data_IF_347042357670
#
_entry.id   IF_347042357670
#
_cell.length_a   1.000
_cell.length_b   1.000
_cell.length_c   1.000
_cell.angle_alpha   90.00
_cell.angle_beta   90.00
_cell.angle_gamma   90.00
#
_symmetry.space_group_name_H-M   'P 1'
#
loop_
_entity.id
_entity.type
_entity.pdbx_description
1 polymer ?
#
# COMPACT_ATOMS: atom_id res chain seq x y z
N UNK A 1 -30.47 15.12 32.77
CA UNK A 1 -31.46 16.17 32.30
C UNK A 1 -30.96 16.93 31.11
N UNK A 2 -30.78 16.45 29.67
CA UNK A 2 -30.21 17.52 28.75
C UNK A 2 -31.11 18.56 28.64
N UNK A 3 -30.34 19.24 28.49
CA UNK A 3 -30.45 20.89 28.24
C UNK A 3 -31.28 20.81 26.73
N UNK A 4 -32.35 21.46 26.36
CA UNK A 4 -32.98 20.86 24.86
C UNK A 4 -31.97 21.92 23.90
N UNK A 5 -31.52 21.64 22.78
CA UNK A 5 -30.82 22.06 21.81
C UNK A 5 -31.88 23.07 21.21
N UNK A 6 -31.25 24.08 21.34
CA UNK A 6 -31.56 25.35 20.69
C UNK A 6 -31.30 25.16 19.25
N UNK A 7 -31.92 25.27 18.22
CA UNK A 7 -32.03 24.73 16.42
C UNK A 7 -31.64 25.81 16.07
N UNK A 8 -31.94 27.32 16.77
CA UNK A 8 -31.40 28.51 16.13
C UNK A 8 -30.43 29.07 16.75
N UNK A 9 -29.79 28.39 17.54
CA UNK A 9 -28.10 29.77 17.48
C UNK A 9 -27.58 29.42 15.81
N UNK A 10 -28.13 30.39 15.36
CA UNK A 10 -26.84 30.52 14.46
C UNK A 10 -24.99 31.09 14.74
N UNK A 11 -24.65 29.51 14.21
CA UNK A 11 -23.39 29.84 14.06
C UNK A 11 -22.76 30.87 12.83
N UNK A 12 -21.95 31.49 12.93
CA UNK A 12 -21.49 31.99 11.24
C UNK A 12 -20.54 31.25 10.73
N UNK A 13 -20.30 31.02 9.50
CA UNK A 13 -18.90 30.66 9.13
C UNK A 13 -17.74 30.70 9.51
N UNK A 14 -17.81 31.96 9.70
CA UNK A 14 -16.48 32.71 9.89
C UNK A 14 -15.80 32.09 11.50
N UNK A 15 -17.03 31.90 12.38
CA UNK A 15 -17.22 31.08 13.72
C UNK A 15 -16.49 29.73 13.96
N UNK A 16 -17.17 29.48 12.72
CA UNK A 16 -16.98 28.08 12.80
C UNK A 16 -15.85 27.26 11.93
N UNK A 17 -15.48 28.21 11.24
CA UNK A 17 -13.77 28.35 10.74
C UNK A 17 -12.67 28.33 12.01
N UNK A 18 -13.35 29.08 12.35
CA UNK A 18 -12.13 29.79 13.69
C UNK A 18 -12.12 28.66 14.62
N UNK A 19 -13.27 27.82 15.26
CA UNK A 19 -13.27 26.56 15.79
C UNK A 19 -12.26 25.32 15.28
N UNK A 20 -12.87 25.04 13.71
CA UNK A 20 -12.19 24.00 12.90
C UNK A 20 -10.86 24.30 13.20
N UNK A 21 -10.05 25.75 12.89
CA UNK A 21 -8.77 25.87 12.81
C UNK A 21 -7.45 25.44 14.20
N UNK A 22 -8.69 26.36 15.32
CA UNK A 22 -7.98 25.60 17.12
C UNK A 22 -8.10 24.23 16.80
N UNK A 23 -9.15 23.52 16.29
CA UNK A 23 -9.56 21.78 16.20
C UNK A 23 -8.47 21.18 16.20
N UNK A 24 -7.80 21.77 14.51
CA UNK A 24 -6.46 21.40 13.89
C UNK A 24 -5.35 21.49 14.66
N UNK A 25 -5.14 22.80 14.86
CA UNK A 25 -4.27 23.21 15.69
C UNK A 25 -3.36 22.44 16.97
N UNK A 26 -4.41 22.15 17.12
CA UNK A 26 -4.75 21.05 18.73
C UNK A 26 -4.50 19.85 18.18
N UNK A 27 -4.83 18.94 17.24
CA UNK A 27 -4.42 17.61 16.11
C UNK A 27 -3.60 17.79 16.24
N UNK A 28 -2.23 18.76 15.23
CA UNK A 28 -1.25 18.84 15.02
C UNK A 28 -0.10 19.29 15.78
N UNK A 29 -0.66 19.98 17.57
CA UNK A 29 -0.11 19.40 18.40
C UNK A 29 0.46 17.76 19.60
N UNK A 30 -0.97 17.42 19.43
CA UNK A 30 -0.63 15.90 19.31
C UNK A 30 -0.01 14.94 18.28
N UNK A 31 -0.12 15.44 17.07
CA UNK A 31 0.36 14.66 16.23
C UNK A 31 -0.24 13.37 15.32
N UNK A 32 -1.78 14.07 15.40
CA UNK A 32 -2.50 13.17 14.15
C UNK A 32 -2.52 13.72 13.05
N UNK A 33 -2.15 12.72 12.48
CA UNK A 33 -2.37 12.98 10.91
C UNK A 33 -3.68 13.82 10.02
N UNK A 34 -3.63 13.96 9.00
CA UNK A 34 -4.78 14.45 8.21
C UNK A 34 -5.71 14.12 8.37
N UNK A 35 -5.85 12.28 8.27
CA UNK A 35 -7.43 12.23 8.03
C UNK A 35 -7.92 11.91 9.24
N UNK A 36 -7.45 11.61 10.28
CA UNK A 36 -7.49 11.62 12.03
C UNK A 36 -8.24 13.11 12.06
N UNK A 37 -7.46 14.18 11.96
CA UNK A 37 -7.74 15.60 12.39
C UNK A 37 -8.73 15.75 11.17
N UNK A 38 -8.85 15.50 10.47
CA UNK A 38 -10.65 15.92 9.11
C UNK A 38 -11.49 15.17 9.61
N UNK A 39 -11.87 14.38 10.16
CA UNK A 39 -12.45 13.22 11.22
C UNK A 39 -12.82 14.00 12.78
N UNK A 40 -11.96 14.65 13.33
CA UNK A 40 -11.95 14.94 14.56
C UNK A 40 -12.10 15.97 14.93
N UNK A 41 -11.86 17.08 14.12
CA UNK A 41 -11.84 18.72 14.32
C UNK A 41 -13.52 18.90 13.77
N UNK A 42 -13.92 17.96 13.69
CA UNK A 42 -15.22 19.03 13.16
C UNK A 42 -16.24 18.11 14.30
N UNK A 43 -15.85 16.93 15.62
CA UNK A 43 -15.91 16.67 16.47
C UNK A 43 -15.60 17.72 17.73
N UNK A 44 -14.56 18.19 17.88
CA UNK A 44 -13.63 19.19 18.65
C UNK A 44 -14.57 20.68 18.33
N UNK A 45 -14.74 21.16 17.36
CA UNK A 45 -15.52 22.47 17.26
C UNK A 45 -16.95 22.78 17.52
N UNK A 46 -17.34 21.34 17.50
CA UNK A 46 -18.95 21.58 17.72
C UNK A 46 -19.28 21.53 18.94
N UNK A 47 -18.02 20.64 19.89
CA UNK A 47 -17.57 20.99 21.19
C UNK A 47 -17.93 22.02 22.02
N UNK A 48 -17.53 23.22 20.84
CA UNK A 48 -17.62 24.67 21.75
C UNK A 48 -18.22 25.08 21.41
N UNK A 49 -19.59 25.20 21.02
CA UNK A 49 -20.58 25.85 20.69
C UNK A 49 -21.67 24.75 21.47
N UNK A 50 -21.61 23.68 22.22
CA UNK A 50 -22.32 23.44 23.03
C UNK A 50 -23.30 21.93 22.95
N UNK A 51 -22.59 21.72 20.91
CA UNK A 51 -23.09 20.28 21.01
C UNK A 51 -22.16 19.19 21.43
N UNK A 52 -23.12 18.07 22.32
CA UNK A 52 -22.27 17.03 23.09
C UNK A 52 -22.65 15.89 22.46
N UNK A 53 -23.67 15.18 21.98
CA UNK A 53 -24.01 14.60 21.23
C UNK A 53 -24.20 14.81 19.61
N UNK A 54 -23.68 14.21 18.67
CA UNK A 54 -24.52 14.00 17.05
C UNK A 54 -23.76 12.99 16.31
N UNK A 55 -24.57 12.72 15.08
CA UNK A 55 -23.96 11.86 13.98
C UNK A 55 -23.00 12.61 13.35
N UNK A 56 -21.58 11.97 13.34
CA UNK A 56 -20.30 12.36 13.29
C UNK A 56 -20.56 12.23 11.25
N UNK A 57 -21.32 10.94 11.38
CA UNK A 57 -21.16 10.83 9.49
C UNK A 57 -22.75 9.60 9.29
N UNK A 58 -23.29 9.59 8.30
CA UNK A 58 -24.24 8.52 8.09
C UNK A 58 -25.57 8.84 7.88
N UNK A 59 -26.34 8.26 7.79
CA UNK A 59 -28.05 8.59 7.99
C UNK A 59 -28.30 9.10 9.14
N UNK A 60 -28.44 10.56 9.33
CA UNK A 60 -29.05 11.07 10.30
C UNK A 60 -28.05 12.33 10.50
N UNK A 61 -26.78 12.43 9.78
CA UNK A 61 -26.03 13.71 10.10
C UNK A 61 -27.01 15.03 10.17
N UNK A 62 -26.83 16.16 11.39
CA UNK A 62 -27.23 17.11 11.25
C UNK A 62 -26.62 18.26 10.28
N UNK A 63 -27.46 18.89 9.60
CA UNK A 63 -26.90 20.31 8.70
C UNK A 63 -25.71 21.03 9.05
N UNK A 64 -25.64 21.09 10.38
CA UNK A 64 -24.41 21.65 11.02
C UNK A 64 -23.65 20.80 11.17
N UNK A 65 -23.35 19.46 11.00
CA UNK A 65 -22.14 18.47 10.94
C UNK A 65 -22.02 18.86 9.82
N UNK A 66 -22.72 18.51 8.55
CA UNK A 66 -22.35 18.44 7.15
C UNK A 66 -21.80 19.96 6.47
N UNK A 67 -22.04 20.78 7.28
CA UNK A 67 -22.12 22.53 6.81
C UNK A 67 -20.14 22.41 7.56
N UNK A 68 -19.76 21.75 8.75
CA UNK A 68 -18.30 21.82 9.53
C UNK A 68 -17.79 20.66 8.43
N UNK A 69 -17.80 19.48 8.05
CA UNK A 69 -17.21 18.69 7.03
C UNK A 69 -16.56 19.26 6.07
N UNK A 70 -18.00 20.19 5.44
CA UNK A 70 -17.86 20.84 4.21
C UNK A 70 -16.62 22.28 4.33
N UNK A 71 -16.44 22.95 5.41
CA UNK A 71 -15.77 24.05 5.99
C UNK A 71 -14.27 23.17 6.27
N UNK A 72 -14.35 22.41 6.74
CA UNK A 72 -13.55 21.53 7.48
C UNK A 72 -12.11 21.08 6.28
N UNK A 73 -13.20 20.50 5.03
CA UNK A 73 -12.13 19.90 4.37
C UNK A 73 -11.15 21.09 3.42
N UNK A 74 -12.10 22.27 3.37
CA UNK A 74 -10.94 23.30 2.84
C UNK A 74 -9.68 24.01 3.62
N UNK A 75 -9.48 23.32 4.71
CA UNK A 75 -8.41 23.27 5.50
C UNK A 75 -7.20 22.56 5.01
N UNK A 76 -7.43 21.44 4.63
CA UNK A 76 -6.57 20.30 4.02
C UNK A 76 -6.58 21.09 2.28
N UNK A 77 -5.42 19.43 1.61
CA UNK A 77 -5.18 19.65 0.70
C UNK A 77 -5.78 18.56 0.40
N UNK A 78 -6.48 18.12 -0.41
CA UNK A 78 -7.48 17.60 -0.82
C UNK A 78 -7.09 15.79 -1.04
N UNK A 79 -5.47 15.70 -1.57
CA UNK A 79 -4.93 14.40 -1.51
C UNK A 79 -4.67 13.77 -0.19
N UNK A 80 -4.29 14.72 1.00
CA UNK A 80 -4.36 14.27 2.73
C UNK A 80 -5.60 14.05 2.91
N UNK A 81 -6.49 14.12 2.51
CA UNK A 81 -8.06 13.57 2.71
C UNK A 81 -8.39 12.53 2.37
N UNK A 82 -7.76 11.76 1.45
CA UNK A 82 -8.04 10.76 0.35
C UNK A 82 -7.67 9.26 1.36
N UNK A 83 -8.80 8.55 1.97
CA UNK A 83 -8.31 7.46 2.74
C UNK A 83 -7.42 6.15 1.82
N UNK A 84 -6.59 6.33 1.78
CA UNK A 84 -5.87 5.31 1.02
C UNK A 84 -5.91 4.26 1.28
N UNK A 85 -5.46 3.27 0.19
CA UNK A 85 -5.39 1.65 0.13
C UNK A 85 -4.77 1.17 1.37
N UNK A 86 -4.90 0.01 1.62
CA UNK A 86 -4.18 -1.35 2.40
C UNK A 86 -2.41 -0.98 1.98
N UNK A 87 -2.21 -0.86 0.78
CA UNK A 87 -1.12 -0.87 0.49
C UNK A 87 -0.63 0.10 -0.96
N UNK A 88 0.11 1.01 -1.65
CA UNK A 88 -0.06 1.25 -3.08
C UNK A 88 1.06 0.58 -3.43
N UNK A 89 0.56 0.28 -4.44
CA UNK A 89 1.65 -0.57 -5.86
C UNK A 89 1.80 -0.03 -7.44
N UNK A 90 1.81 -0.33 -8.37
CA UNK A 90 1.80 0.41 -9.52
C UNK A 90 1.90 -0.78 -10.54
N UNK A 91 1.47 -0.15 -11.30
CA UNK A 91 0.94 -0.97 -12.91
C UNK A 91 1.55 -0.59 -14.08
N UNK A 92 2.14 -1.40 -14.98
CA UNK A 92 2.64 -0.48 -15.96
C UNK A 92 1.80 -1.10 -17.49
N UNK A 93 1.03 -0.24 -18.35
CA UNK A 93 0.51 -0.59 -19.43
C UNK A 93 0.99 0.38 -20.33
N UNK A 94 1.77 -0.44 -21.17
CA UNK A 94 2.23 0.40 -22.71
C UNK A 94 3.48 1.25 -22.20
N UNK A 95 4.62 1.05 -21.32
CA UNK A 95 5.25 2.39 -20.70
C UNK A 95 4.54 3.37 -19.35
N UNK A 96 3.27 2.97 -19.39
CA UNK A 96 3.02 4.17 -18.42
C UNK A 96 2.76 3.42 -17.45
N UNK A 97 2.97 4.33 -15.93
CA UNK A 97 2.81 3.87 -14.80
C UNK A 97 1.48 4.02 -14.39
N UNK A 98 0.76 3.28 -13.56
CA UNK A 98 -0.37 3.38 -13.03
C UNK A 98 -0.87 3.01 -12.16
N UNK A 99 -0.93 3.72 -10.81
CA UNK A 99 -1.64 3.28 -9.37
C UNK A 99 -2.50 1.89 -9.86
N UNK A 100 -1.73 0.97 -8.64
CA UNK A 100 -2.78 -0.22 -8.43
C UNK A 100 -2.38 -0.30 -7.14
N UNK A 101 -3.83 -0.24 -6.76
CA UNK A 101 -3.85 -0.34 -5.14
C UNK A 101 -4.77 -1.74 -4.11
N UNK A 102 -4.22 -2.15 -3.07
CA UNK A 102 -4.97 -2.60 -2.42
C UNK A 102 -6.18 -2.06 -1.52
N UNK A 103 -7.55 -2.10 -1.68
CA UNK A 103 -8.85 -1.42 -1.50
C UNK A 103 -8.78 -1.61 0.32
N UNK A 104 -9.47 -0.73 1.13
CA UNK A 104 -9.25 -1.23 2.53
C UNK A 104 -11.14 -1.86 2.64
N UNK A 105 -11.07 -3.10 3.11
CA UNK A 105 -12.59 -3.56 2.96
C UNK A 105 -12.60 -4.11 4.47
N UNK A 106 -13.74 -4.32 5.09
CA UNK A 106 -14.21 -5.36 6.02
C UNK A 106 -15.23 -6.43 5.99
N UNK A 107 -15.09 -7.24 6.43
CA UNK A 107 -15.48 -8.62 6.60
C UNK A 107 -15.45 -9.55 5.05
N UNK A 108 -16.64 -9.79 4.64
CA UNK A 108 -16.65 -11.06 3.36
C UNK A 108 -17.30 -9.91 2.24
N UNK A 109 -16.19 -9.80 1.23
CA UNK A 109 -16.35 -8.68 0.50
C UNK A 109 -16.15 -9.43 -0.92
N UNK A 110 -16.24 -8.85 -2.04
CA UNK A 110 -16.28 -8.67 -3.37
C UNK A 110 -14.90 -7.90 -3.92
N UNK A 111 -14.48 -8.12 -4.51
CA UNK A 111 -13.30 -7.15 -4.77
C UNK A 111 -13.25 -7.40 -6.11
N UNK A 112 -13.56 -5.95 -7.18
CA UNK A 112 -13.09 -6.02 -8.73
C UNK A 112 -11.39 -5.49 -8.89
N UNK A 113 -11.13 -6.04 -9.38
CA UNK A 113 -9.67 -5.64 -9.91
C UNK A 113 -9.55 -4.41 -10.47
N UNK A 114 -10.91 -4.13 -11.59
CA UNK A 114 -10.88 -2.99 -11.87
C UNK A 114 -11.13 -1.93 -11.31
N UNK A 115 -11.17 -1.79 -10.35
CA UNK A 115 -11.02 -1.24 -9.00
C UNK A 115 -10.44 -0.42 -8.72
N UNK A 116 -9.24 -1.18 -8.48
CA UNK A 116 -8.22 -1.19 -7.55
C UNK A 116 -6.53 -0.30 -9.10
N UNK A 117 -7.48 -0.09 -10.08
CA UNK A 117 -6.60 0.61 -10.81
C UNK A 117 -6.83 1.84 -11.67
N UNK A 118 -6.43 3.05 -11.90
CA UNK A 118 -6.39 3.97 -12.07
C UNK A 118 -6.59 4.57 -13.47
N UNK A 119 -6.85 3.73 -14.13
CA UNK A 119 -7.26 3.42 -15.88
C UNK A 119 -8.30 4.37 -15.71
N UNK A 120 -8.47 4.88 -17.12
CA UNK A 120 -9.68 5.63 -17.63
C UNK A 120 -10.39 4.28 -18.01
N UNK A 121 -11.61 3.98 -18.47
CA UNK A 121 -12.56 3.50 -18.77
C UNK A 121 -11.99 2.85 -20.06
N UNK A 122 -11.79 3.91 -21.17
CA UNK A 122 -11.00 3.77 -22.42
C UNK A 122 -9.68 3.08 -22.42
N UNK A 123 -8.85 3.26 -21.42
CA UNK A 123 -7.95 2.45 -21.19
C UNK A 123 -7.83 0.90 -20.17
N UNK A 124 -8.65 0.76 -19.80
CA UNK A 124 -9.19 -0.62 -19.39
C UNK A 124 -9.83 -0.97 -20.37
N UNK A 125 -10.49 -0.58 -21.27
CA UNK A 125 -11.52 -1.31 -22.73
C UNK A 125 -10.18 -2.04 -23.52
N UNK A 126 -8.79 -1.07 -23.49
CA UNK A 126 -7.71 -1.22 -24.29
C UNK A 126 -6.43 -2.27 -23.81
N UNK A 127 -6.48 -2.34 -22.36
CA UNK A 127 -5.93 -3.15 -21.70
C UNK A 127 -6.57 -4.34 -21.68
N UNK A 128 -7.71 -4.73 -21.71
CA UNK A 128 -8.49 -6.12 -21.99
C UNK A 128 -8.70 -7.00 -23.51
N UNK A 129 -8.68 -6.25 -24.76
CA UNK A 129 -8.32 -6.66 -25.53
C UNK A 129 -7.10 -7.25 -25.92
N UNK A 130 -5.90 -7.27 -25.12
CA UNK A 130 -4.85 -7.97 -24.83
C UNK A 130 -4.57 -9.22 -23.72
N UNK A 131 -5.21 -10.85 -24.75
CA UNK A 131 -4.89 -11.66 -23.33
C UNK A 131 -3.67 -11.71 -21.95
N UNK A 132 -2.65 -11.24 -22.92
CA UNK A 132 -1.47 -11.62 -22.57
C UNK A 132 -1.37 -10.17 -20.94
N UNK A 133 -1.96 -8.98 -22.01
CA UNK A 133 -1.76 -7.73 -20.79
C UNK A 133 -2.93 -7.74 -19.49
N UNK A 134 -3.97 -8.72 -19.95
CA UNK A 134 -5.20 -9.18 -18.98
C UNK A 134 -4.74 -9.90 -17.96
N UNK A 135 -3.86 -10.78 -18.64
CA UNK A 135 -3.41 -11.87 -17.37
C UNK A 135 -2.20 -11.48 -16.59
N UNK A 136 -1.61 -10.57 -17.10
CA UNK A 136 -0.13 -9.74 -16.52
C UNK A 136 -1.10 -8.91 -15.16
N UNK A 137 -1.78 -7.94 -16.01
CA UNK A 137 -2.65 -6.74 -14.48
C UNK A 137 -3.63 -8.28 -13.66
N UNK A 138 -3.95 -9.21 -14.07
CA UNK A 138 -4.86 -9.89 -12.92
C UNK A 138 -3.76 -10.81 -12.21
N UNK A 139 -2.35 -11.15 -12.59
CA UNK A 139 -1.54 -11.76 -12.25
C UNK A 139 -1.26 -10.15 -10.69
N UNK A 140 -0.55 -9.22 -11.35
CA UNK A 140 -0.02 -7.86 -10.37
C UNK A 140 -1.17 -8.01 -9.22
N UNK A 141 -2.64 -7.39 -9.84
CA UNK A 141 -3.93 -7.52 -9.12
C UNK A 141 -3.68 -8.06 -7.96
N UNK A 142 -3.63 -9.38 -7.60
CA UNK A 142 -3.39 -10.83 -6.69
C UNK A 142 -2.36 -10.30 -5.98
N UNK A 143 -1.33 -10.36 -6.68
CA UNK A 143 -0.45 -9.89 -5.86
C UNK A 143 0.01 -8.45 -5.00
N UNK A 144 -0.93 -7.75 -5.28
CA UNK A 144 -1.10 -6.42 -4.49
C UNK A 144 -1.77 -6.40 -3.14
N UNK A 145 -3.00 -7.64 -4.04
CA UNK A 145 -3.90 -7.91 -2.80
C UNK A 145 -3.16 -8.63 -1.59
N UNK A 146 -2.65 -9.72 -1.57
CA UNK A 146 -2.20 -10.76 -1.16
C UNK A 146 -1.01 -9.52 -0.26
N UNK A 147 0.04 -8.86 -1.01
CA UNK A 147 0.82 -8.61 -0.07
C UNK A 147 0.17 -7.61 0.87
N UNK A 148 -0.98 -6.15 0.72
CA UNK A 148 -1.60 -5.30 0.98
C UNK A 148 -1.87 -5.34 2.22
N UNK A 149 -3.19 -6.97 2.53
CA UNK A 149 -3.10 -7.19 3.27
C UNK A 149 -2.55 -8.54 4.38
N UNK A 150 -1.68 -9.05 3.51
CA UNK A 150 -0.89 -9.97 3.93
C UNK A 150 0.43 -9.54 5.07
N UNK A 151 0.69 -8.40 4.58
CA UNK A 151 1.78 -7.20 5.72
C UNK A 151 1.43 -7.24 7.02
N UNK A 152 0.38 -6.73 7.16
CA UNK A 152 -0.52 -6.67 8.59
C UNK A 152 -0.50 -8.12 9.38
N UNK A 153 -0.99 -9.23 8.31
CA UNK A 153 -0.95 -10.12 8.99
C UNK A 153 -0.36 -11.30 8.86
N UNK A 154 1.26 -10.68 8.94
CA UNK A 154 2.51 -11.48 9.01
C UNK A 154 2.53 -12.34 9.99
N UNK A 155 2.70 -13.11 9.81
CA UNK A 155 2.66 -14.58 11.19
C UNK A 155 1.66 -14.42 11.98
N UNK A 156 0.42 -13.56 11.59
CA UNK A 156 -0.80 -14.31 12.28
C UNK A 156 -1.45 -15.71 12.53
N UNK A 157 -1.80 -16.01 13.40
CA UNK A 157 -1.52 -17.42 13.86
C UNK A 157 -0.82 -18.29 13.65
N UNK A 158 0.30 -17.41 13.32
CA UNK A 158 1.64 -18.51 13.54
C UNK A 158 2.86 -18.16 14.79
N UNK A 159 3.75 -18.76 15.16
CA UNK A 159 4.87 -18.41 16.14
C UNK A 159 6.14 -18.19 15.09
N UNK A 160 5.91 -17.00 14.64
CA UNK A 160 7.28 -16.42 13.84
C UNK A 160 8.24 -15.54 14.82
N UNK A 161 9.49 -15.72 14.57
CA UNK A 161 10.47 -14.38 15.01
C UNK A 161 9.74 -12.88 15.20
N UNK A 162 9.71 -12.00 15.86
CA UNK A 162 9.12 -11.04 15.25
C UNK A 162 10.10 -10.14 14.80
N UNK A 163 11.15 -10.16 14.31
CA UNK A 163 12.35 -9.22 13.49
C UNK A 163 11.73 -9.25 12.02
N UNK A 164 10.75 -10.66 11.97
CA UNK A 164 10.04 -10.93 10.62
C UNK A 164 8.95 -9.69 10.14
N UNK A 165 8.08 -8.99 11.28
CA UNK A 165 7.42 -8.40 10.98
C UNK A 165 7.55 -6.99 11.19
N UNK A 166 9.04 -6.43 11.44
CA UNK A 166 9.28 -5.32 11.46
C UNK A 166 9.95 -5.48 10.45
N UNK A 167 10.69 -6.19 9.44
CA UNK A 167 11.22 -6.09 8.33
C UNK A 167 10.26 -6.25 7.06
N UNK A 168 9.07 -6.61 7.62
CA UNK A 168 7.83 -6.66 6.06
C UNK A 168 7.41 -5.26 5.81
N UNK A 169 7.09 -5.13 7.12
CA UNK A 169 6.88 -3.80 7.22
C UNK A 169 7.64 -2.68 6.77
N UNK A 170 8.80 -2.30 6.44
CA UNK A 170 9.31 -1.85 6.21
C UNK A 170 9.70 -2.20 4.54
N UNK A 171 9.65 -3.62 4.42
CA UNK A 171 9.39 -3.58 2.26
C UNK A 171 8.11 -2.89 2.12
N UNK A 172 6.86 -3.49 2.69
CA UNK A 172 5.83 -2.48 2.60
C UNK A 172 6.22 -0.90 2.43
N UNK A 173 6.62 -0.42 3.31
CA UNK A 173 6.71 1.18 3.13
C UNK A 173 8.03 1.74 1.93
N UNK A 174 8.70 0.79 1.71
CA UNK A 174 9.46 0.66 0.66
C UNK A 174 8.66 0.76 -0.70
N UNK A 175 8.22 -0.43 -1.25
CA UNK A 175 7.08 -0.79 -2.25
C UNK A 175 6.64 0.52 -2.28
N UNK A 176 5.59 1.12 -1.55
CA UNK A 176 4.81 2.19 -1.79
C UNK A 176 6.04 3.39 -2.09
N UNK A 177 6.80 3.41 -1.86
CA UNK A 177 7.59 4.92 -1.88
C UNK A 177 8.31 4.45 -3.52
N UNK A 178 8.70 3.19 -3.47
CA UNK A 178 8.69 2.60 -5.47
C UNK A 178 7.31 3.08 -6.40
N UNK A 179 6.93 2.49 -5.78
CA UNK A 179 4.89 2.70 -6.41
C UNK A 179 4.38 4.56 -6.89
N UNK A 180 4.60 5.11 -5.33
CA UNK A 180 4.03 6.52 -5.90
C UNK A 180 5.59 7.18 -6.62
N UNK A 181 6.87 6.85 -6.79
CA UNK A 181 7.61 7.71 -7.24
C UNK A 181 7.88 7.14 -8.59
N UNK A 182 7.49 6.45 -8.82
CA UNK A 182 7.44 5.81 -10.23
C UNK A 182 6.44 6.53 -11.38
N UNK A 183 4.28 6.42 -10.21
CA UNK A 183 3.68 7.33 -10.77
C UNK A 183 3.46 8.79 -10.57
N UNK A 184 4.89 9.84 -10.33
CA UNK A 184 4.43 10.72 -9.88
C UNK A 184 4.82 11.21 -11.64
N UNK A 185 4.73 12.30 -11.90
CA UNK A 185 5.51 13.10 -13.28
C UNK A 185 6.35 13.77 -13.44
N UNK A 186 7.25 13.01 -12.05
CA UNK A 186 8.81 13.13 -11.85
C UNK A 186 9.72 12.54 -12.19
N UNK A 187 10.89 12.28 -12.34
CA UNK A 187 12.26 11.22 -12.89
C UNK A 187 11.80 9.90 -11.52
N UNK A 188 11.28 8.98 -12.54
CA UNK A 188 11.65 7.67 -11.98
C UNK A 188 12.64 6.64 -11.48
N UNK A 189 13.78 6.97 -11.25
CA UNK A 189 15.20 6.63 -11.50
C UNK A 189 14.98 6.30 -9.39
N UNK A 190 14.52 6.55 -8.93
CA UNK A 190 14.17 6.76 -7.31
C UNK A 190 13.26 5.00 -7.32
N UNK A 191 12.32 4.62 -7.94
CA UNK A 191 11.72 3.35 -8.05
C UNK A 191 12.33 2.14 -7.79
N UNK A 192 14.02 2.12 -8.51
CA UNK A 192 14.30 1.13 -8.92
C UNK A 192 14.80 0.86 -7.45
N UNK A 193 15.49 2.12 -6.69
CA UNK A 193 16.03 2.04 -5.52
C UNK A 193 15.16 1.52 -4.42
N UNK A 194 14.18 2.19 -4.25
CA UNK A 194 13.42 1.10 -3.30
C UNK A 194 12.78 -0.15 -3.45
N UNK A 195 12.38 -0.54 -4.97
CA UNK A 195 12.36 -1.79 -5.25
C UNK A 195 12.85 -3.01 -4.92
N UNK A 196 14.13 -2.60 -5.17
CA UNK A 196 15.14 -3.31 -4.74
C UNK A 196 15.49 -3.75 -3.08
N UNK A 197 15.26 -2.18 -2.46
CA UNK A 197 15.27 -2.51 -1.08
C UNK A 197 14.18 -3.38 -0.41
N UNK A 198 13.02 -3.27 -1.22
CA UNK A 198 11.71 -3.36 -0.85
C UNK A 198 11.78 -4.81 -0.53
N UNK A 199 12.19 -5.35 -2.14
CA UNK A 199 12.76 -6.75 -2.39
C UNK A 199 13.37 -7.33 -0.92
N UNK A 200 14.57 -6.51 -1.09
CA UNK A 200 15.27 -7.01 -0.04
C UNK A 200 14.71 -7.55 1.50
N UNK A 201 14.24 -6.77 1.98
CA UNK A 201 13.61 -6.92 2.95
C UNK A 201 12.82 -7.79 2.98
N UNK A 202 11.97 -8.01 1.88
CA UNK A 202 10.90 -8.97 1.99
C UNK A 202 11.72 -10.16 2.20
N UNK A 203 12.47 -10.59 1.70
CA UNK A 203 13.05 -11.95 1.58
C UNK A 203 14.12 -12.00 3.13
N UNK A 204 13.94 -11.24 3.46
CA UNK A 204 15.04 -11.22 4.77
C UNK A 204 14.07 -11.24 6.06
N UNK A 205 12.46 -10.70 5.82
CA UNK A 205 11.40 -11.02 6.53
C UNK A 205 11.19 -12.34 6.48
N UNK A 206 11.14 -12.89 5.59
CA UNK A 206 10.95 -14.57 5.56
C UNK A 206 11.58 -15.45 6.00
N UNK A 207 12.85 -14.96 5.94
CA UNK A 207 14.44 -15.43 6.72
C UNK A 207 14.09 -15.22 7.77
N UNK A 208 13.87 -14.47 8.70
CA UNK A 208 13.83 -13.99 9.83
C UNK A 208 13.24 -14.44 10.78
N UNK A 209 11.74 -14.32 9.91
CA UNK A 209 10.59 -15.37 10.33
C UNK A 209 10.41 -16.98 10.66
N UNK A 210 11.34 -17.40 9.73
CA UNK A 210 12.25 -19.00 10.44
C UNK A 210 13.62 -18.78 11.13
N UNK A 211 13.68 -18.19 12.01
CA UNK A 211 14.97 -17.96 12.84
C UNK A 211 16.18 -17.72 12.26
N UNK A 212 16.86 -17.20 10.54
CA UNK A 212 17.70 -17.35 10.60
C UNK A 212 18.17 -15.55 11.20
N UNK A 213 19.61 -15.99 11.96
CA UNK A 213 20.04 -14.90 12.40
C UNK A 213 20.66 -13.53 12.09
N UNK A 214 20.45 -12.57 12.98
CA UNK A 214 20.86 -11.52 11.78
C UNK A 214 22.57 -11.34 11.45
N UNK A 215 23.45 -12.34 12.19
CA UNK A 215 24.71 -12.65 11.56
C UNK A 215 24.67 -13.74 10.40
N UNK A 216 23.81 -14.33 10.30
CA UNK A 216 23.58 -14.68 8.67
C UNK A 216 22.96 -13.93 7.65
N UNK A 217 21.98 -13.41 8.21
CA UNK A 217 21.03 -11.77 7.49
C UNK A 217 22.42 -11.00 6.48
N UNK A 218 23.31 -10.20 7.89
CA UNK A 218 23.94 -9.33 7.28
C UNK A 218 25.50 -9.94 7.01
N UNK A 219 25.70 -11.52 6.32
CA UNK A 219 26.48 -11.77 6.36
C UNK A 219 27.00 -11.41 4.59
N UNK A 220 27.73 -11.06 4.12
CA UNK A 220 27.93 -10.60 2.81
C UNK A 220 28.59 -12.10 2.07
N UNK A 221 28.82 -13.05 2.76
CA UNK A 221 29.22 -13.97 2.22
C UNK A 221 28.17 -15.49 1.90
N UNK A 222 27.27 -15.10 3.06
CA UNK A 222 26.01 -15.86 2.89
C UNK A 222 24.58 -14.92 2.54
N UNK A 223 24.00 -13.95 2.45
CA UNK A 223 22.44 -13.65 2.02
C UNK A 223 23.17 -12.00 1.93
N UNK A 224 23.33 -11.34 3.18
CA UNK A 224 23.75 -10.16 2.84
C UNK A 224 22.98 -9.13 2.01
N UNK A 225 23.53 -8.56 1.26
CA UNK A 225 22.39 -7.97 -0.34
C UNK A 225 22.53 -9.08 -1.27
N UNK A 226 22.67 -9.80 -1.21
CA UNK A 226 22.67 -11.16 -2.21
C UNK A 226 21.21 -11.46 -2.26
N UNK A 227 20.17 -11.00 -2.81
CA UNK A 227 18.55 -11.18 -3.62
C UNK A 227 18.67 -13.16 -3.99
N UNK A 228 19.50 -13.32 -4.45
CA UNK A 228 19.58 -14.77 -4.67
C UNK A 228 19.76 -15.53 -3.96
N UNK A 229 21.11 -15.47 -2.77
CA UNK A 229 21.32 -16.35 -1.90
C UNK A 229 20.04 -15.97 -0.82
N UNK A 230 19.56 -15.00 -0.68
CA UNK A 230 18.04 -14.83 0.05
C UNK A 230 16.91 -15.65 -0.86
N UNK A 231 16.70 -15.25 -2.06
CA UNK A 231 15.65 -16.52 -2.47
C UNK A 231 15.80 -17.79 -2.37
N UNK A 232 17.48 -18.18 -3.06
CA UNK A 232 17.31 -20.21 -2.71
C UNK A 232 17.48 -20.65 -0.90
N UNK A 233 17.67 -19.52 -0.39
CA UNK A 233 17.68 -19.97 1.26
C UNK A 233 16.03 -20.30 1.34
N UNK A 234 15.22 -19.17 1.55
CA UNK A 234 13.82 -19.23 1.91
C UNK A 234 13.15 -19.97 1.11
N UNK A 235 13.46 -20.31 -0.23
CA UNK A 235 13.14 -21.89 -0.82
C UNK A 235 13.33 -22.94 -0.54
N UNK A 236 14.14 -23.18 0.19
CA UNK A 236 14.80 -24.38 0.58
C UNK A 236 14.34 -24.23 2.17
N UNK A 237 13.53 -24.01 2.60
CA UNK A 237 12.94 -23.34 3.84
C UNK A 237 10.91 -23.47 3.66
N UNK A 238 10.71 -23.12 2.44
CA UNK A 238 9.25 -22.59 2.49
C UNK A 238 9.04 -23.68 1.43
N UNK A 239 8.46 -24.84 1.30
CA UNK A 239 7.53 -25.48 0.38
C UNK A 239 6.32 -25.10 -0.63
N UNK A 240 6.21 -24.00 -0.25
CA UNK A 240 4.67 -23.42 -1.21
C UNK A 240 5.68 -21.97 -1.61
N UNK A 241 6.88 -21.99 -1.49
CA UNK A 241 7.21 -20.58 -2.06
C UNK A 241 7.53 -21.16 -3.35
N UNK A 242 7.31 -20.28 -4.57
CA UNK A 242 7.46 -20.00 -5.97
C UNK A 242 8.95 -19.34 -6.25
N UNK A 243 9.71 -20.46 -5.84
CA UNK A 243 11.19 -20.11 -5.47
C UNK A 243 12.23 -20.09 -6.46
N UNK A 244 11.96 -20.97 -7.60
CA UNK A 244 12.07 -20.59 -8.96
C UNK A 244 11.68 -19.81 -10.05
N UNK A 245 10.34 -18.95 -10.01
CA UNK A 245 10.16 -17.75 -9.92
C UNK A 245 10.58 -16.95 -9.44
N UNK A 246 10.91 -16.33 -8.43
CA UNK A 246 11.16 -15.84 -7.65
C UNK A 246 12.72 -15.27 -8.09
N UNK A 247 13.63 -16.44 -8.15
CA UNK A 247 14.73 -16.39 -8.51
C UNK A 247 15.11 -16.27 -9.92
N UNK A 248 14.48 -16.31 -11.07
CA UNK A 248 14.20 -15.78 -12.16
C UNK A 248 14.02 -14.36 -12.28
N UNK A 249 13.13 -13.66 -11.42
CA UNK A 249 13.04 -12.42 -10.81
C UNK A 249 14.04 -11.78 -10.59
N UNK A 250 14.51 -12.03 -9.56
CA UNK A 250 15.87 -11.36 -8.83
C UNK A 250 16.90 -11.18 -9.29
N UNK A 251 17.26 -12.17 -10.21
CA UNK A 251 18.36 -12.20 -11.39
C UNK A 251 18.56 -11.49 -12.45
N UNK A 252 17.40 -10.98 -12.73
CA UNK A 252 17.23 -9.80 -13.84
C UNK A 252 17.45 -8.24 -13.32
N UNK A 253 17.59 -8.20 -11.83
CA UNK A 253 17.50 -7.20 -11.03
C UNK A 253 18.86 -6.50 -10.91
N UNK A 254 19.32 -5.57 -11.59
CA UNK A 254 20.31 -4.09 -11.43
C UNK A 254 20.95 -4.39 -9.82
N UNK A 255 22.30 -4.56 -10.27
CA UNK A 255 23.40 -4.05 -8.69
C UNK A 255 22.41 -2.72 -8.02
N UNK A 256 22.31 -2.83 -6.90
CA UNK A 256 21.70 -1.65 -6.09
C UNK A 256 22.61 -0.28 -6.28
N UNK A 257 23.99 -0.23 -6.21
CA UNK A 257 24.99 0.41 -5.74
C UNK A 257 25.09 1.16 -7.52
N UNK A 258 25.32 0.08 -8.27
CA UNK A 258 25.47 0.77 -9.76
C UNK A 258 24.65 1.29 -10.72
N UNK A 259 23.21 0.57 -10.27
CA UNK A 259 22.02 1.14 -10.68
C UNK A 259 22.09 2.89 -10.50
N UNK A 260 22.85 3.78 -9.36
CA UNK A 260 22.71 5.06 -9.38
C UNK A 260 23.77 5.60 -11.01
N UNK A 261 24.40 4.96 -11.18
CA UNK A 261 25.98 5.19 -11.80
C UNK A 261 25.62 4.57 -13.31
N UNK A 262 24.66 4.15 -13.47
CA UNK A 262 24.39 3.31 -14.71
C UNK A 262 24.31 4.04 -16.43
N UNK A 263 25.31 4.66 -17.17
CA UNK A 263 24.71 5.41 -18.19
C UNK A 263 24.57 4.39 -19.82
N UNK A 264 23.60 5.06 -20.30
CA UNK A 264 22.26 5.23 -19.87
C UNK A 264 21.66 4.10 -19.01
N UNK A 265 20.71 5.59 -18.54
CA UNK A 265 19.59 4.96 -17.62
C UNK A 265 18.37 3.58 -18.25
N UNK A 266 17.91 2.72 -16.97
CA UNK A 266 17.27 1.96 -17.63
C UNK A 266 15.95 2.32 -18.48
N UNK A 267 15.65 1.61 -19.69
CA UNK A 267 13.86 2.19 -19.92
C UNK A 267 12.70 2.53 -18.85
N UNK A 268 11.78 2.93 -19.33
CA UNK A 268 10.68 3.02 -18.59
C UNK A 268 10.31 1.42 -18.39
N UNK A 269 10.37 0.23 -19.44
CA UNK A 269 9.77 -1.13 -19.35
C UNK A 269 10.92 -1.69 -18.60
N UNK A 270 11.79 -1.46 -18.68
CA UNK A 270 12.63 -2.00 -17.57
C UNK A 270 12.44 -2.14 -16.31
N UNK A 271 12.76 -0.46 -15.85
CA UNK A 271 12.14 -0.55 -14.06
C UNK A 271 10.65 -0.93 -13.81
N UNK A 272 9.22 -0.49 -14.67
CA UNK A 272 8.44 -1.23 -14.63
C UNK A 272 8.43 -2.56 -14.21
N UNK A 273 9.21 -3.83 -15.09
CA UNK A 273 9.56 -4.91 -14.61
C UNK A 273 10.00 -5.13 -13.46
N UNK A 274 11.20 -4.23 -13.33
CA UNK A 274 11.62 -4.21 -11.95
C UNK A 274 10.64 -4.32 -10.46
N UNK A 275 9.88 -3.12 -10.55
CA UNK A 275 8.70 -2.55 -9.67
C UNK A 275 7.43 -3.82 -9.49
N UNK A 276 7.20 -4.40 -10.97
CA UNK A 276 6.36 -5.19 -10.52
C UNK A 276 6.56 -6.92 -10.31
N UNK A 277 8.25 -6.88 -10.62
CA UNK A 277 8.95 -8.00 -9.89
C UNK A 277 8.87 -8.04 -8.45
N UNK A 278 9.16 -6.89 -7.68
CA UNK A 278 9.56 -6.66 -6.56
C UNK A 278 7.71 -6.59 -5.70
N UNK A 279 7.12 -6.36 -6.38
CA UNK A 279 5.76 -6.40 -5.96
C UNK A 279 5.83 -8.25 -5.83
N UNK A 280 5.45 -8.57 -6.48
CA UNK A 280 5.17 -9.90 -6.67
C UNK A 280 6.52 -10.59 -5.83
N UNK A 281 7.49 -10.76 -5.57
CA UNK A 281 8.50 -11.44 -4.85
C UNK A 281 8.10 -10.83 -3.05
N UNK A 282 7.79 -9.75 -2.73
CA UNK A 282 7.25 -9.66 -1.41
C UNK A 282 5.62 -9.97 -1.17
N UNK A 283 5.10 -9.90 -1.76
CA UNK A 283 3.85 -11.16 -2.30
C UNK A 283 4.14 -12.58 -1.98
N UNK A 284 4.69 -13.26 -2.23
CA UNK A 284 5.31 -14.19 -2.34
C UNK A 284 5.70 -14.51 -1.30
N UNK A 285 6.37 -14.14 -0.73
CA UNK A 285 7.22 -14.00 0.71
C UNK A 285 5.78 -14.15 2.07
N UNK A 286 5.08 -13.23 1.60
CA UNK A 286 4.08 -12.75 2.40
C UNK A 286 2.85 -13.60 2.61
N UNK A 287 2.52 -14.18 1.13
CA UNK A 287 1.75 -15.82 1.32
C UNK A 287 2.23 -17.03 2.03
N UNK A 288 3.30 -16.97 2.23
CA UNK A 288 3.87 -18.03 3.23
C UNK A 288 4.02 -17.74 4.62
N UNK A 289 3.51 -16.42 5.07
CA UNK A 289 3.20 -16.19 6.42
C UNK A 289 2.27 -15.67 6.62
N UNK A 290 0.96 -15.75 5.98
CA UNK A 290 -0.53 -15.20 5.78
C UNK A 290 -1.30 -16.41 5.58
N UNK A 291 -2.55 -16.14 5.53
CA UNK A 291 -3.21 -16.07 5.33
C UNK A 291 -4.15 -16.12 3.82
N UNK A 292 -3.24 -15.35 3.08
CA UNK A 292 -3.47 -14.78 2.17
C UNK A 292 -3.32 -15.20 1.16
N UNK A 293 -4.29 -15.36 0.14
CA UNK A 293 -3.49 -15.82 -1.35
C UNK A 293 -5.24 -15.96 -2.19
N UNK A 294 -5.16 -14.46 -2.86
CA UNK A 294 -5.96 -14.44 -3.85
C UNK A 294 -6.13 -15.16 -5.15
N UNK A 295 -5.17 -15.80 -5.08
CA UNK A 295 -5.31 -16.77 -6.97
C UNK A 295 -5.44 -18.06 -6.27
N UNK A 296 -5.01 -18.29 -5.04
CA UNK A 296 -5.44 -19.93 -4.55
C UNK A 296 -7.27 -20.05 -4.03
N UNK A 297 -7.48 -18.84 -3.77
CA UNK A 297 -8.59 -18.45 -3.34
C UNK A 297 -10.14 -18.26 -4.51
N UNK A 298 -9.60 -18.52 -5.74
CA UNK A 298 -10.34 -17.64 -6.70
C UNK A 298 -10.17 -19.09 -7.72
N UNK A 299 -10.94 -20.42 -8.17
CA UNK A 299 -11.39 -21.40 -8.60
C UNK A 299 -11.11 -21.11 -10.20
N UNK A 300 -11.40 -19.66 -11.00
CA UNK A 300 -11.25 -19.51 -11.92
C UNK A 300 -10.01 -18.41 -12.47
N UNK A 301 -9.50 -18.95 -11.75
CA UNK A 301 -7.77 -17.79 -11.61
C UNK A 301 -7.31 -19.01 -12.75
N UNK A 302 -6.81 -18.00 -14.36
CA UNK A 302 -5.71 -19.13 -14.90
C UNK A 302 -4.08 -19.09 -14.08
N UNK A 303 -3.58 -20.17 -15.00
CA UNK A 303 -2.23 -19.93 -14.09
C UNK A 303 -1.51 -18.77 -14.33
N UNK A 304 -0.57 -18.91 -13.70
CA UNK A 304 -0.02 -17.14 -13.57
C UNK A 304 1.10 -17.53 -14.62
N UNK A 305 0.97 -16.34 -15.45
CA UNK A 305 1.48 -16.01 -16.73
C UNK A 305 3.29 -14.87 -16.35
N UNK A 306 2.43 -14.08 -15.02
CA UNK A 306 4.22 -13.04 -15.08
C UNK A 306 4.27 -12.99 -13.37
N UNK A 307 5.14 -12.71 -13.06
CA UNK A 307 6.50 -12.11 -13.67
C UNK A 307 6.76 -13.79 -14.41
N UNK A 308 7.62 -13.90 -15.70
CA UNK A 308 7.84 -14.72 -16.42
C UNK A 308 8.57 -15.98 -15.90
#
# INVERSE_FOLDING_TARGET
MTAPHDPDRHISDDALIAALKRADDEGVRIGEEPPARSLQNVGRALREFGYESFVLMGRGTPPIVERAHKLNDRLFVPKELRTGGMHLGAFMFRDMFCQLYAPIAFGQCRIDFWDMLDLSDFQKAWLAESPDDLARFVDQAADILDFGYGWQEFGHQRSIDPRGRDLIWRAHTQLEAAAATATTAYDFRGTIQSALLGTELALKAGLAALGVTDAELSSRTKIGHNLEAAAARLGGLCGDFDGDRVLRVVTVFPDFVESRYTAPPPSRTEIGNILMGAQYVASEVTRQFSDRDGRKSNPDTAPRSYPA
#
